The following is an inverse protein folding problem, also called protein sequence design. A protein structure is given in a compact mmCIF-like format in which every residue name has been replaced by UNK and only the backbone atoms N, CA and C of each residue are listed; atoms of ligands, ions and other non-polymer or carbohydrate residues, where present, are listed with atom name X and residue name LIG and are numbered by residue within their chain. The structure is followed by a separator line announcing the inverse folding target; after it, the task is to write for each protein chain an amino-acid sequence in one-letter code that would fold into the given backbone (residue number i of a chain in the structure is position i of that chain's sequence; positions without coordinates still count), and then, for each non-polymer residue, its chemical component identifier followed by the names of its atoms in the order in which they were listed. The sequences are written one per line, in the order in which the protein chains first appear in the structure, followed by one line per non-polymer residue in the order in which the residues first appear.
data_IF_766451875032
#
_entry.id   IF_766451875032
#
_cell.length_a   1.000
_cell.length_b   1.000
_cell.length_c   1.000
_cell.angle_alpha   90.00
_cell.angle_beta   90.00
_cell.angle_gamma   90.00
#
_symmetry.space_group_name_H-M   'P 1'
#
loop_
_entity.id
_entity.type
_entity.pdbx_description
1 polymer ?
#
# COMPACT_ATOMS: atom_id res chain seq x y z
N UNK A 1 0.45 -12.28 8.20
CA UNK A 1 -0.13 -11.50 7.13
C UNK A 1 -1.31 -10.62 7.53
N UNK A 2 -0.98 -9.55 7.50
CA UNK A 2 -1.95 -8.44 7.53
C UNK A 2 -2.03 -7.35 6.59
N UNK A 3 -3.30 -7.45 5.28
CA UNK A 3 -3.40 -6.83 4.69
C UNK A 3 -3.82 -5.46 5.16
N UNK A 4 -3.47 -4.28 5.56
CA UNK A 4 -4.41 -3.15 5.34
C UNK A 4 -5.98 -3.54 5.99
N UNK A 5 -6.55 -3.62 6.96
CA UNK A 5 -8.06 -3.86 7.72
C UNK A 5 -8.79 -3.78 6.23
N UNK A 6 -8.39 -2.77 5.88
CA UNK A 6 -10.19 -1.85 4.50
C UNK A 6 -9.81 -2.19 3.33
N UNK A 7 -8.82 -2.95 2.87
CA UNK A 7 -9.07 -3.01 1.19
C UNK A 7 -10.68 -3.41 0.54
N UNK A 8 -11.14 -2.77 -0.32
CA UNK A 8 -12.10 -3.95 -0.11
C UNK A 8 -11.96 -5.11 -1.17
N UNK A 9 -12.71 -6.28 -0.73
CA UNK A 9 -12.34 -7.67 -0.89
C UNK A 9 -12.12 -7.75 -2.50
N UNK A 10 -12.72 -7.49 -3.39
CA UNK A 10 -12.05 -7.78 -4.83
C UNK A 10 -10.63 -6.74 -5.40
N UNK A 11 -10.13 -5.77 -4.44
CA UNK A 11 -8.90 -5.78 -4.72
C UNK A 11 -7.95 -6.15 -3.69
N UNK A 12 -8.07 -6.82 -2.82
CA UNK A 12 -7.88 -7.83 -1.23
C UNK A 12 -6.92 -9.04 -2.87
N UNK A 13 -8.33 -9.61 -3.37
CA UNK A 13 -8.56 -10.94 -4.42
C UNK A 13 -7.26 -10.50 -5.20
N UNK A 14 -7.66 -9.51 -5.71
CA UNK A 14 -6.45 -9.09 -7.26
C UNK A 14 -4.63 -9.21 -7.24
N UNK A 15 -4.90 -8.60 -5.73
CA UNK A 15 -3.54 -8.33 -5.03
C UNK A 15 -2.94 -9.89 -4.55
N UNK A 16 -3.48 -10.38 -4.13
CA UNK A 16 -3.06 -11.46 -4.12
C UNK A 16 -2.77 -12.69 -4.94
N UNK A 17 -4.01 -12.43 -6.33
CA UNK A 17 -3.32 -13.35 -7.19
C UNK A 17 -2.63 -12.81 -8.17
N UNK A 18 -1.60 -11.81 -8.00
CA UNK A 18 -0.63 -11.54 -8.56
C UNK A 18 0.28 -11.19 -7.43
N UNK A 19 0.79 -12.39 -6.37
CA UNK A 19 1.77 -12.06 -5.34
C UNK A 19 2.36 -11.31 -4.65
N UNK A 20 1.00 -10.14 -4.84
CA UNK A 20 1.19 -9.09 -3.62
C UNK A 20 0.59 -9.10 -2.18
N UNK A 21 1.43 -10.49 -1.24
CA UNK A 21 1.00 -11.58 -0.15
C UNK A 21 1.95 -10.52 0.51
N UNK A 22 2.35 -9.64 0.59
CA UNK A 22 3.34 -8.37 1.37
C UNK A 22 3.49 -7.07 1.02
N UNK A 23 3.06 -6.20 1.81
CA UNK A 23 3.69 -4.83 1.88
C UNK A 23 4.99 -4.99 1.37
N UNK A 24 5.64 -3.72 0.79
CA UNK A 24 7.09 -3.20 0.77
C UNK A 24 7.37 -2.26 1.93
N UNK A 25 8.23 -1.95 2.24
CA UNK A 25 8.59 -0.70 3.71
C UNK A 25 8.43 0.40 3.26
N UNK A 26 8.25 0.85 1.43
CA UNK A 26 7.44 1.85 1.44
C UNK A 26 5.98 1.50 1.34
N UNK A 27 5.57 0.81 0.82
CA UNK A 27 3.92 0.55 1.50
C UNK A 27 3.37 0.51 2.47
N UNK A 28 4.45 -0.14 3.23
CA UNK A 28 3.86 -0.15 4.55
C UNK A 28 4.12 1.50 5.42
N UNK A 29 4.82 2.01 5.19
CA UNK A 29 5.23 3.71 5.40
C UNK A 29 4.29 4.33 4.79
N UNK A 30 3.71 4.28 3.98
CA UNK A 30 2.23 5.70 3.53
C UNK A 30 1.32 4.68 3.41
N UNK A 31 1.06 4.07 4.38
CA UNK A 31 -0.03 3.38 4.80
C UNK A 31 -0.39 3.08 6.70
N UNK A 32 0.60 4.02 7.07
CA UNK A 32 0.64 4.49 8.58
C UNK A 32 -0.42 5.10 9.14
N UNK A 33 -1.81 4.56 10.12
CA UNK A 33 -2.28 5.19 10.26
C UNK A 33 -2.29 6.57 10.66
N UNK A 34 -1.20 6.91 11.12
CA UNK A 34 -0.62 8.19 11.86
C UNK A 34 -0.70 9.36 10.21
N UNK A 35 -0.74 8.72 9.24
CA UNK A 35 -0.58 9.65 8.04
C UNK A 35 -1.33 9.78 7.51
N UNK A 36 -2.86 9.14 7.62
CA UNK A 36 -4.04 9.37 7.10
C UNK A 36 -4.60 10.79 7.25
N UNK A 37 -4.91 11.41 6.19
CA UNK A 37 -5.34 12.46 5.42
C UNK A 37 -4.06 14.02 5.30
N UNK A 38 -3.13 13.10 5.41
CA UNK A 38 -1.76 14.07 5.51
C UNK A 38 -1.35 13.85 4.39
N UNK A 39 -0.87 15.31 3.75
CA UNK A 39 0.31 15.29 2.28
C UNK A 39 1.41 14.69 2.58
N UNK A 40 1.90 13.87 1.44
CA UNK A 40 2.81 12.89 1.85
C UNK A 40 4.03 13.41 1.08
N UNK A 41 4.85 13.81 1.07
CA UNK A 41 6.43 13.81 0.39
C UNK A 41 7.02 12.07 0.48
N UNK A 42 6.71 11.75 -0.59
CA UNK A 42 7.53 9.86 -0.50
C UNK A 42 8.56 9.46 -1.54
N UNK A 43 10.15 9.78 -0.72
CA UNK A 43 11.44 9.20 -1.26
C UNK A 43 11.75 7.64 -1.36
N UNK A 44 11.90 7.39 -2.82
CA UNK A 44 12.50 5.78 -2.58
C UNK A 44 12.74 5.65 -4.09
N UNK A 45 13.55 4.46 -4.36
CA UNK A 45 14.48 4.28 -5.61
C UNK A 45 13.22 3.58 -6.51
N UNK A 46 13.55 3.40 -7.47
CA UNK A 46 12.73 3.09 -8.16
C UNK A 46 12.00 1.72 -8.36
N UNK A 47 11.31 0.77 -8.87
CA UNK A 47 10.66 -0.43 -8.19
C UNK A 47 10.38 -0.90 -6.89
N UNK A 48 10.45 0.47 -5.97
CA UNK A 48 10.26 0.11 -4.22
C UNK A 48 8.96 0.00 -4.16
N UNK A 49 7.75 0.36 -5.20
CA UNK A 49 6.14 0.03 -4.95
C UNK A 49 5.63 1.30 -4.55
N UNK A 50 5.91 2.54 -4.81
CA UNK A 50 5.34 3.78 -4.86
C UNK A 50 4.33 3.75 -5.13
N UNK A 51 4.48 3.74 -6.52
CA UNK A 51 2.98 3.63 -7.34
C UNK A 51 2.04 2.79 -6.59
N UNK A 52 1.88 1.38 -6.30
CA UNK A 52 0.85 0.72 -5.51
C UNK A 52 1.04 1.15 -3.96
N UNK A 53 1.92 1.84 -3.72
CA UNK A 53 1.81 2.15 -2.44
C UNK A 53 0.43 3.58 -2.32
N UNK A 54 0.68 4.07 -3.32
CA UNK A 54 -0.41 5.09 -3.05
C UNK A 54 -1.73 4.61 -4.13
N UNK A 55 -1.98 4.00 -5.12
CA UNK A 55 -2.93 3.14 -5.12
C UNK A 55 -3.80 3.10 -4.50
N UNK A 56 -2.61 2.09 -2.85
CA UNK A 56 -3.23 1.53 -1.79
C UNK A 56 -3.94 2.70 -0.85
N UNK A 57 -3.36 3.58 -0.53
CA UNK A 57 -3.90 5.04 0.32
C UNK A 57 -5.28 5.71 -0.11
N UNK A 58 -5.38 5.34 -1.54
CA UNK A 58 -6.68 6.15 -2.08
C UNK A 58 -8.03 5.28 -2.21
N UNK A 59 -7.40 4.03 -2.12
CA UNK A 59 -8.72 2.86 -2.41
C UNK A 59 -9.52 2.58 -0.76
#
# INVERSE_FOLDING_TARGET
MTAPASLPPALADALAHRGYDSLTQVQTAVLAPELAGQDLLVSAQTGSGKTVAFGLAMA
#
